data_IF_070030629247
#
_entry.id   IF_070030629247
#
_cell.length_a   1.000
_cell.length_b   1.000
_cell.length_c   1.000
_cell.angle_alpha   90.00
_cell.angle_beta   90.00
_cell.angle_gamma   90.00
#
_symmetry.space_group_name_H-M   'P 1'
#
loop_
_entity.id
_entity.type
_entity.pdbx_description
1 polymer ?
#
# COMPACT_ATOMS: atom_id res chain seq x y z
N UNK A 1 -20.38 -3.82 6.27
CA UNK A 1 -20.29 -2.45 7.37
C UNK A 1 -18.85 -1.82 6.86
N UNK A 2 -18.84 -0.63 6.00
CA UNK A 2 -18.03 0.10 5.68
C UNK A 2 -17.35 0.76 7.19
N UNK A 3 -15.58 0.63 7.06
CA UNK A 3 -14.85 1.21 8.06
C UNK A 3 -14.46 2.20 8.22
N UNK A 4 -14.10 2.13 6.46
CA UNK A 4 -12.75 3.09 6.13
C UNK A 4 -13.32 3.82 4.91
N UNK A 5 -13.59 5.36 4.56
CA UNK A 5 -14.36 5.87 3.12
C UNK A 5 -12.93 6.39 2.72
N UNK A 6 -12.93 6.74 1.51
CA UNK A 6 -11.75 7.67 0.60
C UNK A 6 -12.23 7.43 -0.75
N UNK A 7 -11.40 8.64 -0.81
CA UNK A 7 -11.03 9.34 -2.77
C UNK A 7 -10.38 9.84 -3.16
N UNK A 8 -9.30 9.19 -4.50
CA UNK A 8 -8.66 9.58 -5.24
C UNK A 8 -8.49 11.45 -4.99
N UNK A 9 -7.31 12.04 -5.33
CA UNK A 9 -6.69 13.48 -5.27
C UNK A 9 -8.00 14.52 -5.92
N UNK A 10 -9.02 14.52 -6.95
CA UNK A 10 -9.51 14.77 -7.11
C UNK A 10 -11.18 14.70 -6.75
N UNK A 11 -11.04 13.54 -6.17
CA UNK A 11 -12.31 13.04 -5.64
C UNK A 11 -13.58 12.37 -6.58
N UNK A 12 -12.95 12.43 -8.19
CA UNK A 12 -13.76 11.87 -8.83
C UNK A 12 -13.93 10.12 -8.88
N UNK A 13 -12.87 9.48 -8.34
CA UNK A 13 -12.98 8.14 -7.62
C UNK A 13 -13.07 8.27 -6.42
N UNK A 14 -14.52 7.11 -5.64
CA UNK A 14 -14.75 7.15 -4.31
C UNK A 14 -14.55 5.81 -3.94
N UNK A 15 -14.38 5.26 -2.74
CA UNK A 15 -13.79 3.54 -2.33
C UNK A 15 -14.53 3.49 -0.68
N UNK A 16 -14.93 2.42 -0.38
CA UNK A 16 -15.29 2.30 1.09
C UNK A 16 -13.86 0.72 1.38
N UNK A 17 -14.42 1.14 2.26
CA UNK A 17 -13.14 -0.75 3.65
C UNK A 17 -13.56 -0.80 4.01
N UNK A 18 -14.60 -2.31 4.08
CA UNK A 18 -15.24 -2.75 5.36
C UNK A 18 -14.66 -3.87 6.63
N UNK A 19 -12.79 -3.66 6.29
CA UNK A 19 -12.16 -4.52 7.07
C UNK A 19 -11.72 -3.73 7.57
N UNK A 20 -10.44 -4.37 8.69
CA UNK A 20 -9.50 -3.65 9.29
C UNK A 20 -8.59 -4.22 8.59
N UNK A 21 -6.76 -3.13 8.54
CA UNK A 21 -5.52 -3.90 7.83
C UNK A 21 -5.35 -5.27 8.18
N UNK A 22 -4.84 -5.52 7.20
CA UNK A 22 -4.26 -7.08 7.73
C UNK A 22 -3.31 -6.54 8.41
N UNK A 23 -2.56 -5.41 7.37
CA UNK A 23 -1.04 -5.03 8.41
C UNK A 23 -0.63 -3.99 7.63
N UNK A 24 -0.05 -2.52 8.42
CA UNK A 24 0.10 -1.91 8.13
C UNK A 24 2.41 -1.82 8.31
N UNK A 25 2.76 -0.84 7.23
CA UNK A 25 4.27 -1.20 7.34
C UNK A 25 4.36 0.24 6.09
N UNK A 26 6.10 0.20 6.61
CA UNK A 26 6.78 1.37 5.67
C UNK A 26 7.55 0.57 4.83
N UNK A 27 7.52 0.93 3.20
CA UNK A 27 8.45 -0.31 2.23
C UNK A 27 9.38 0.97 2.02
N UNK A 28 10.65 0.47 1.65
CA UNK A 28 11.64 1.00 1.53
C UNK A 28 12.11 1.10 -0.25
N UNK A 29 11.54 0.12 -0.87
CA UNK A 29 11.59 -1.34 -2.12
C UNK A 29 11.90 0.22 -2.67
N UNK A 30 12.97 -0.49 -3.95
CA UNK A 30 13.19 0.68 -5.11
C UNK A 30 11.66 0.79 -5.96
N UNK A 31 11.14 -0.18 -5.97
CA UNK A 31 9.78 -0.06 -7.29
C UNK A 31 8.74 0.43 -6.38
N UNK A 32 8.33 0.85 -5.47
CA UNK A 32 7.58 1.37 -4.67
C UNK A 32 8.13 2.77 -4.11
N UNK A 33 9.77 2.92 -4.43
CA UNK A 33 9.48 4.45 -4.16
C UNK A 33 9.64 4.98 -5.52
N UNK A 34 9.90 4.95 -6.99
CA UNK A 34 9.69 4.68 -8.11
C UNK A 34 8.77 5.01 -8.92
N UNK A 35 7.88 4.19 -8.22
CA UNK A 35 6.06 4.34 -9.13
C UNK A 35 5.32 5.76 -8.04
N UNK A 36 5.69 5.61 -6.72
CA UNK A 36 5.31 6.89 -5.75
C UNK A 36 6.06 8.05 -6.01
N UNK A 37 7.35 8.04 -6.75
CA UNK A 37 8.21 8.98 -6.28
C UNK A 37 8.27 9.68 -5.12
N UNK A 38 8.02 8.98 -4.25
CA UNK A 38 8.33 9.12 -2.68
C UNK A 38 9.28 8.15 -1.87
N UNK A 39 10.67 8.68 -1.24
CA UNK A 39 11.41 8.35 -0.56
C UNK A 39 11.19 6.81 0.28
N UNK A 40 10.13 6.71 0.52
CA UNK A 40 8.90 6.18 1.26
C UNK A 40 7.40 5.14 1.03
N UNK A 41 6.69 4.38 1.05
CA UNK A 41 5.67 3.89 0.97
C UNK A 41 4.90 3.39 2.23
N UNK A 42 3.80 4.12 2.66
CA UNK A 42 2.85 3.13 3.66
C UNK A 42 2.05 2.65 3.05
N UNK A 43 2.33 1.24 3.45
CA UNK A 43 1.17 0.31 2.95
C UNK A 43 0.19 -0.14 4.45
N UNK A 44 -0.77 -0.23 3.40
CA UNK A 44 -1.76 -0.48 4.22
C UNK A 44 -2.40 -1.68 3.97
N UNK A 45 -2.45 -3.09 4.19
CA UNK A 45 -3.43 -4.04 3.66
C UNK A 45 -4.36 -4.35 3.79
N UNK A 46 -5.09 -4.50 2.66
CA UNK A 46 -6.60 -4.87 3.35
C UNK A 46 -7.27 -6.92 2.35
N UNK A 47 -7.82 -7.11 3.11
CA UNK A 47 -8.66 -8.33 2.51
C UNK A 47 -9.37 -7.78 1.22
N UNK A 48 -9.00 -8.36 -0.29
CA UNK A 48 -9.59 -7.82 -1.74
C UNK A 48 -10.82 -7.60 -1.40
N UNK A 49 -11.76 -8.30 -0.71
CA UNK A 49 -13.46 -8.64 -0.56
C UNK A 49 -13.92 -7.26 -0.02
N UNK A 50 -12.70 -6.93 0.63
CA UNK A 50 -13.54 -5.60 1.62
C UNK A 50 -13.20 -4.08 0.68
N UNK A 51 -12.00 -3.99 -0.47
CA UNK A 51 -12.15 -3.34 -0.91
C UNK A 51 -13.59 -2.67 -2.24
N UNK A 52 -14.16 -1.71 -2.24
CA UNK A 52 -15.17 -1.39 -3.00
C UNK A 52 -15.04 -0.25 -3.80
N UNK A 53 -14.63 -0.12 -4.88
CA UNK A 53 -14.89 1.61 -5.34
C UNK A 53 -16.47 1.77 -5.76
N UNK A 54 -16.76 2.78 -5.34
CA UNK A 54 -18.22 2.91 -5.02
C UNK A 54 -18.61 4.28 -5.93
N UNK A 55 -17.80 4.71 -6.67
CA UNK A 55 -17.54 5.84 -7.45
C UNK A 55 -16.57 6.09 -8.29
N UNK A 56 -17.21 6.06 -9.68
CA UNK A 56 -15.54 6.60 -10.88
C UNK A 56 -15.04 6.30 -11.28
N UNK A 57 -15.69 4.26 -10.81
CA UNK A 57 -14.44 3.01 -11.53
C UNK A 57 -13.75 3.32 -13.03
N UNK A 58 -14.87 3.92 -14.14
CA UNK A 58 -14.59 4.15 -15.42
C UNK A 58 -13.10 5.17 -15.38
N UNK A 59 -12.83 5.91 -14.29
CA UNK A 59 -11.52 6.76 -14.31
C UNK A 59 -10.33 6.14 -13.63
N UNK A 60 -10.56 4.73 -13.13
CA UNK A 60 -9.46 4.45 -12.55
C UNK A 60 -8.75 3.57 -14.11
N UNK A 61 -7.57 3.07 -14.08
CA UNK A 61 -6.76 2.57 -14.37
C UNK A 61 -5.24 1.88 -13.61
N UNK A 62 -4.51 1.09 -14.42
CA UNK A 62 -3.28 0.31 -13.74
C UNK A 62 -2.40 -0.42 -14.52
N UNK A 63 -1.07 -0.79 -13.85
CA UNK A 63 0.18 -0.75 -14.78
C UNK A 63 0.93 -1.75 -13.38
N UNK A 64 0.88 -2.85 -14.64
CA UNK A 64 1.77 -3.62 -13.23
C UNK A 64 3.02 -4.33 -14.33
N UNK A 65 4.28 -3.77 -13.75
CA UNK A 65 5.50 -4.14 -14.40
C UNK A 65 5.90 -5.81 -13.88
N UNK A 66 5.00 -6.20 -13.20
CA UNK A 66 5.04 -7.33 -12.49
C UNK A 66 3.93 -8.09 -12.57
N UNK A 67 3.95 -9.28 -12.78
CA UNK A 67 2.26 -9.87 -12.81
C UNK A 67 1.79 -9.41 -11.66
N UNK A 68 0.84 -9.90 -11.28
CA UNK A 68 0.24 -9.85 -10.05
C UNK A 68 0.26 -8.79 -8.86
N UNK A 69 0.88 -7.50 -9.74
CA UNK A 69 1.25 -6.08 -8.97
C UNK A 69 0.33 -5.12 -9.65
N UNK A 70 -1.05 -4.72 -9.73
CA UNK A 70 -1.10 -3.71 -10.29
C UNK A 70 -1.46 -2.58 -9.71
N UNK A 71 -0.36 -1.79 -10.14
CA UNK A 71 -0.39 -0.15 -9.56
C UNK A 71 -1.92 0.47 -10.31
N UNK A 72 -2.58 1.28 -9.34
CA UNK A 72 -3.75 1.40 -9.80
C UNK A 72 -4.36 3.36 -9.10
N UNK A 73 -4.29 3.69 -10.46
CA UNK A 73 -4.19 5.24 -10.54
C UNK A 73 -5.86 5.77 -11.27
N UNK A 74 -6.12 7.14 -10.33
CA UNK A 74 -7.19 8.18 -11.08
C UNK A 74 -6.96 8.57 -12.55
N UNK A 75 -7.29 8.64 -13.61
CA UNK A 75 -6.98 8.89 -15.31
C UNK A 75 -7.30 10.54 -14.86
N UNK A 76 -7.97 11.13 -14.03
CA UNK A 76 -8.17 12.20 -14.02
C UNK A 76 -7.00 13.28 -13.55
N UNK A 77 -6.99 12.28 -12.26
CA UNK A 77 -5.83 13.21 -11.52
C UNK A 77 -4.83 12.71 -11.23
N UNK A 78 -4.38 11.58 -11.55
CA UNK A 78 -2.88 11.32 -11.56
C UNK A 78 -2.64 10.60 -9.84
N UNK A 79 -3.78 10.96 -9.25
CA UNK A 79 -3.93 10.45 -8.03
C UNK A 79 -3.41 8.45 -7.73
N UNK A 80 -2.77 8.35 -6.95
CA UNK A 80 -2.51 7.28 -6.62
C UNK A 80 -3.89 6.16 -5.79
N UNK A 81 -4.35 5.13 -6.11
CA UNK A 81 -5.47 4.75 -4.87
C UNK A 81 -5.44 3.71 -4.48
N UNK A 82 -4.69 2.38 -4.81
CA UNK A 82 -4.34 1.23 -4.65
C UNK A 82 -3.52 0.23 -5.02
N UNK A 83 -2.98 -0.40 -4.68
CA UNK A 83 -2.17 -1.72 -6.20
C UNK A 83 -2.69 -2.54 -5.26
N UNK A 84 -3.15 -3.49 -6.58
CA UNK A 84 -3.70 -5.14 -5.87
C UNK A 84 -2.81 -6.14 -6.59
N UNK A 85 -2.75 -6.83 -4.96
CA UNK A 85 -1.66 -7.87 -4.91
C UNK A 85 -2.31 -8.76 -4.95
N UNK A 86 -3.62 -8.98 -5.43
CA UNK A 86 -4.72 -10.32 -5.15
C UNK A 86 -3.83 -11.64 -5.30
N UNK A 87 -2.97 -11.57 -6.77
CA UNK A 87 -2.70 -12.87 -7.37
C UNK A 87 -1.47 -13.61 -6.70
N UNK A 88 -0.25 -12.09 -6.57
CA UNK A 88 0.67 -12.44 -5.98
C UNK A 88 0.84 -12.50 -4.10
N UNK A 89 -0.34 -11.84 -3.51
CA UNK A 89 0.15 -11.94 -2.11
C UNK A 89 -1.08 -11.74 -1.48
N UNK A 90 -2.10 -12.16 -2.19
CA UNK A 90 -3.86 -12.31 -1.55
C UNK A 90 -4.43 -10.66 -0.89
N UNK A 91 -4.00 -9.84 -1.56
CA UNK A 91 -4.34 -8.35 -0.24
C UNK A 91 -4.40 -7.56 -1.34
N UNK A 92 -5.12 -6.33 -1.41
CA UNK A 92 -4.60 -5.03 -1.85
C UNK A 92 -3.91 -4.14 -0.67
N UNK A 93 -3.10 -3.41 -1.42
CA UNK A 93 -2.10 -2.13 -0.47
C UNK A 93 -3.12 -0.81 -0.94
N UNK A 94 -3.97 -0.65 -0.21
CA UNK A 94 -4.77 0.84 -0.03
C UNK A 94 -3.93 2.00 0.35
N UNK A 95 -2.98 2.83 -0.67
CA UNK A 95 -2.76 4.36 -0.15
C UNK A 95 -3.12 4.47 0.85
N UNK A 96 -2.26 4.72 2.38
CA UNK A 96 -3.22 5.01 3.83
C UNK A 96 -3.98 6.13 3.35
N UNK A 97 -2.85 7.25 3.27
CA UNK A 97 -3.44 8.53 2.80
C UNK A 97 -5.12 8.83 2.06
N UNK A 98 -5.36 8.03 1.41
CA UNK A 98 -6.71 7.52 0.76
C UNK A 98 -7.84 7.30 1.45
N UNK A 99 -7.80 6.50 2.26
CA UNK A 99 -8.33 6.42 3.61
C UNK A 99 -8.22 7.72 4.98
N UNK A 100 -9.70 8.59 4.91
CA UNK A 100 -9.87 9.22 5.55
C UNK A 100 -9.85 9.11 7.33
N UNK A 101 -10.55 7.83 7.46
CA UNK A 101 -10.84 7.56 9.11
C UNK A 101 -9.41 6.68 9.28
N UNK A 102 -8.38 6.34 8.40
CA UNK A 102 -7.77 5.15 9.19
C UNK A 102 -6.30 6.15 9.84
N UNK A 103 -5.83 5.74 10.60
CA UNK A 103 -4.42 6.33 11.49
C UNK A 103 -3.55 5.18 11.17
N UNK A 104 -2.92 5.69 10.70
CA UNK A 104 -1.53 5.04 9.70
C UNK A 104 -0.49 4.72 11.03
N UNK A 105 -0.88 3.18 11.63
CA UNK A 105 0.50 2.92 12.88
C UNK A 105 1.15 1.66 11.81
N UNK A 106 1.99 1.77 11.43
CA UNK A 106 2.90 0.86 10.94
C UNK A 106 3.73 0.30 11.81
N UNK A 107 4.22 -0.83 11.73
CA UNK A 107 4.59 -2.24 12.95
C UNK A 107 5.91 -2.68 12.36
N UNK A 108 6.40 -2.49 10.94
CA UNK A 108 7.43 -2.56 11.00
C UNK A 108 7.92 -2.06 9.65
N UNK A 109 9.33 -1.58 9.39
CA UNK A 109 10.20 -1.47 7.90
C UNK A 109 10.19 -2.74 7.19
N UNK A 110 9.82 -2.52 5.50
CA UNK A 110 9.64 -3.45 4.66
C UNK A 110 11.07 -3.35 3.80
N UNK A 111 11.91 -4.39 3.13
CA UNK A 111 12.77 -3.96 2.33
C UNK A 111 13.87 -2.66 2.39
N UNK A 112 14.40 -2.77 4.39
CA UNK A 112 15.14 -1.93 4.65
C UNK A 112 16.08 -1.52 4.28
N UNK A 113 17.21 -2.80 3.74
CA UNK A 113 17.72 -2.87 2.92
C UNK A 113 18.08 -1.31 1.91
N UNK A 114 17.59 -1.40 1.00
CA UNK A 114 17.25 -0.39 -0.12
C UNK A 114 16.92 0.95 0.44
N UNK A 115 16.63 1.52 1.54
CA UNK A 115 16.46 2.74 2.21
C UNK A 115 17.30 3.63 1.75
N UNK A 116 16.57 5.35 1.40
CA UNK A 116 17.57 6.12 1.13
C UNK A 116 17.03 6.96 2.52
N UNK A 117 16.35 6.78 3.38
CA UNK A 117 15.79 7.76 4.36
C UNK A 117 15.63 6.50 5.41
N UNK A 118 16.94 6.97 6.45
CA UNK A 118 17.17 5.84 7.89
C UNK A 118 16.32 6.49 8.79
N UNK A 119 15.10 5.76 9.29
CA UNK A 119 14.25 5.97 9.79
C UNK A 119 14.59 5.03 11.66
N UNK A 120 15.07 6.15 12.61
CA UNK A 120 15.12 5.09 13.78
C UNK A 120 13.79 5.78 14.84
N UNK A 121 12.99 4.42 14.78
CA UNK A 121 12.07 4.89 15.36
C UNK A 121 11.60 3.19 16.33
N UNK A 122 12.58 2.35 16.25
CA UNK A 122 12.60 0.93 17.64
C UNK A 122 11.85 0.54 16.67
N UNK A 123 10.77 0.20 15.56
CA UNK A 123 10.23 -0.64 14.81
C UNK A 123 11.20 -1.46 14.19
N UNK A 124 10.69 -2.88 14.08
CA UNK A 124 11.27 -4.11 13.14
C UNK A 124 11.99 -3.77 11.69
N UNK A 125 13.03 -3.81 11.62
CA UNK A 125 13.67 -2.97 10.23
C UNK A 125 13.62 -5.14 9.45
N UNK A 126 12.93 -5.05 8.52
CA UNK A 126 12.68 -6.42 7.61
C UNK A 126 13.75 -6.18 6.31
N UNK A 127 14.98 -6.92 6.10
CA UNK A 127 15.60 -7.07 5.04
C UNK A 127 15.15 -6.70 3.61
N UNK A 128 13.87 -7.60 3.88
CA UNK A 128 12.65 -7.72 2.50
C UNK A 128 11.59 -7.80 3.43
N UNK A 129 11.39 -8.66 3.29
CA UNK A 129 9.55 -8.89 3.88
C UNK A 129 9.90 -10.27 5.23
N UNK A 130 8.88 -10.43 6.25
CA UNK A 130 8.54 -11.45 6.94
C UNK A 130 8.53 -12.63 6.33
N UNK A 131 8.96 -13.96 6.89
CA UNK A 131 8.91 -15.30 6.50
C UNK A 131 7.13 -15.37 6.03
N UNK A 132 6.42 -15.17 6.90
CA UNK A 132 5.13 -15.38 6.54
C UNK A 132 4.04 -14.72 5.47
N UNK A 133 4.90 -14.02 4.94
CA UNK A 133 4.15 -12.99 3.67
C UNK A 133 5.53 -13.55 2.83
N UNK A 134 6.23 -14.43 2.55
CA UNK A 134 6.67 -14.70 1.78
C UNK A 134 8.53 -14.54 0.99
N UNK A 135 8.82 -13.41 2.60
CA UNK A 135 10.52 -13.10 2.50
C UNK A 135 11.19 -13.78 3.58
N UNK A 136 12.26 -13.66 3.27
CA UNK A 136 13.55 -14.23 4.83
C UNK A 136 13.67 -14.25 5.98
N UNK A 137 12.82 -13.21 6.41
CA UNK A 137 12.53 -13.04 7.95
C UNK A 137 13.84 -12.24 8.19
N UNK A 138 14.84 -12.39 8.02
CA UNK A 138 15.99 -11.66 8.16
C UNK A 138 15.67 -10.33 8.47
N UNK A 139 16.72 -10.19 9.68
CA UNK A 139 16.20 -8.44 10.27
C UNK A 139 17.86 -7.79 9.86
N UNK A 140 17.60 -6.10 9.48
CA UNK A 140 18.77 -5.45 10.14
C UNK A 140 18.58 -4.49 10.50
N UNK A 141 20.05 -3.57 11.00
CA UNK A 141 19.99 -2.33 12.17
C UNK A 141 19.14 -1.31 11.40
N UNK A 142 19.13 -0.39 12.63
CA UNK A 142 18.35 1.19 11.87
C UNK A 142 19.34 1.94 10.99
#
# INVERSE_FOLDING_TARGET
>A
MTKYTGQCFCGAVELEVSAEPIVMAICHCTVCRAWSASPVNGVAAFPPESVNVTKGEEHLTSFAQSEGHDRTWCTKCGGHVYTDHTASYGFFDVYASVLKELKFIPVAHLNYVNTIMPMKDGLPKFKDFPANFGGSGEMVDE
#
